data_IF_653261979986
#
_entry.id   IF_653261979986
#
_cell.length_a   1.000
_cell.length_b   1.000
_cell.length_c   1.000
_cell.angle_alpha   90.00
_cell.angle_beta   90.00
_cell.angle_gamma   90.00
#
_symmetry.space_group_name_H-M   'P 1'
#
loop_
_entity.id
_entity.type
_entity.pdbx_description
1 polymer ?
#
# COMPACT_ATOMS: atom_id res chain seq x y z
N UNK A 1 17.09 9.94 -15.49
CA UNK A 1 16.71 10.48 -13.82
C UNK A 1 15.33 9.84 -13.52
N UNK A 2 15.64 8.84 -12.35
CA UNK A 2 15.28 7.79 -11.49
C UNK A 2 14.67 8.20 -10.39
N UNK A 3 15.70 8.58 -9.85
CA UNK A 3 15.44 9.18 -8.25
C UNK A 3 14.47 10.08 -7.80
N UNK A 4 13.48 9.69 -7.55
CA UNK A 4 12.35 10.24 -6.86
C UNK A 4 12.12 10.44 -5.33
N UNK A 5 12.15 11.91 -5.22
CA UNK A 5 11.62 11.89 -3.84
C UNK A 5 10.66 12.84 -3.73
N UNK A 6 10.02 11.78 -2.89
CA UNK A 6 8.12 12.16 -2.88
C UNK A 6 7.94 11.73 -0.77
N UNK A 7 6.82 12.18 -0.57
CA UNK A 7 6.46 12.30 0.58
C UNK A 7 6.02 10.70 1.10
N UNK A 8 6.10 9.61 0.28
CA UNK A 8 5.88 8.25 0.32
C UNK A 8 7.40 7.79 0.42
N UNK A 9 8.48 8.34 0.42
CA UNK A 9 9.55 8.21 0.75
C UNK A 9 10.71 8.15 -0.71
N UNK A 10 12.33 7.86 -0.47
CA UNK A 10 12.75 8.11 -1.44
C UNK A 10 13.15 6.68 -2.35
N UNK A 11 12.69 6.75 -3.50
CA UNK A 11 12.68 5.95 -4.36
C UNK A 11 13.43 6.25 -6.00
N UNK A 12 13.86 5.16 -5.95
CA UNK A 12 14.72 5.03 -7.74
C UNK A 12 15.72 4.10 -7.97
N UNK A 13 16.31 3.65 -9.05
CA UNK A 13 16.86 2.12 -9.86
C UNK A 13 17.87 2.10 -9.00
N UNK A 14 18.52 1.36 -8.66
CA UNK A 14 19.93 1.01 -7.87
C UNK A 14 20.74 1.35 -8.77
N UNK A 15 22.10 1.94 -8.98
CA UNK A 15 23.16 2.13 -9.72
C UNK A 15 23.35 3.31 -10.35
N UNK A 16 23.80 3.63 -11.34
CA UNK A 16 24.33 4.98 -11.59
C UNK A 16 24.92 6.22 -10.80
N UNK A 17 24.77 7.48 -11.33
CA UNK A 17 25.48 8.51 -10.40
C UNK A 17 24.63 9.15 -9.61
N UNK A 18 25.39 9.77 -8.21
CA UNK A 18 24.74 10.63 -7.88
C UNK A 18 23.54 11.45 -7.94
N UNK A 19 22.34 11.59 -7.17
CA UNK A 19 21.13 12.24 -7.49
C UNK A 19 20.53 12.19 -8.75
N UNK A 20 20.90 10.95 -9.47
CA UNK A 20 20.05 10.60 -10.64
C UNK A 20 19.58 9.40 -10.58
N UNK A 21 19.82 8.57 -9.66
CA UNK A 21 19.43 7.42 -9.37
C UNK A 21 19.71 7.10 -7.60
N UNK A 22 19.13 6.02 -7.51
CA UNK A 22 19.38 5.48 -5.53
C UNK A 22 20.78 5.28 -6.04
N UNK A 23 21.44 5.45 -5.11
CA UNK A 23 23.01 4.38 -4.95
C UNK A 23 23.41 5.30 -3.93
N UNK A 24 24.89 4.60 -3.13
CA UNK A 24 25.17 5.15 -1.57
C UNK A 24 25.13 5.86 -0.97
N UNK A 25 25.53 6.92 -1.82
CA UNK A 25 25.28 8.43 -1.51
C UNK A 25 24.28 8.89 -1.04
N UNK A 26 23.31 8.62 -2.16
CA UNK A 26 21.91 9.04 -1.50
C UNK A 26 21.38 8.23 -0.92
N UNK A 27 21.63 7.11 -0.76
CA UNK A 27 21.24 6.22 1.02
C UNK A 27 21.62 7.07 2.33
N UNK A 28 23.00 7.44 2.05
CA UNK A 28 23.82 8.31 3.49
C UNK A 28 22.79 9.26 3.27
N UNK A 29 22.83 10.18 2.26
CA UNK A 29 22.14 11.94 2.56
C UNK A 29 20.91 11.84 3.28
N UNK A 30 19.84 10.86 2.43
CA UNK A 30 18.49 10.77 3.16
C UNK A 30 17.93 10.16 4.36
N UNK A 31 18.87 9.15 4.92
CA UNK A 31 19.20 8.89 5.92
C UNK A 31 19.57 9.80 6.75
N UNK A 32 20.66 10.15 6.94
CA UNK A 32 20.83 11.08 7.90
C UNK A 32 20.16 12.59 7.81
N UNK A 33 19.97 13.04 6.46
CA UNK A 33 18.44 13.96 6.76
C UNK A 33 17.56 13.46 7.72
N UNK A 34 16.74 12.47 7.72
CA UNK A 34 15.60 11.24 8.27
C UNK A 34 15.83 11.63 9.76
N UNK A 35 17.30 10.76 10.09
CA UNK A 35 17.50 10.82 11.48
C UNK A 35 17.81 12.11 12.13
N UNK A 36 17.93 13.25 11.43
CA UNK A 36 17.92 14.74 12.03
C UNK A 36 16.99 15.39 12.28
N UNK A 37 16.03 14.44 11.26
CA UNK A 37 14.62 15.03 10.92
C UNK A 37 13.66 15.18 12.50
N UNK A 38 14.07 13.63 12.35
CA UNK A 38 13.34 12.50 13.76
C UNK A 38 13.80 13.43 14.98
N UNK A 39 15.10 13.65 15.31
CA UNK A 39 15.56 14.25 16.46
C UNK A 39 15.21 15.18 16.75
N UNK A 40 15.06 16.50 15.55
CA UNK A 40 14.43 17.60 15.99
C UNK A 40 13.05 17.53 15.91
N UNK A 41 12.37 16.76 15.80
CA UNK A 41 10.86 16.60 15.85
C UNK A 41 10.56 16.66 17.53
N UNK A 42 11.47 16.02 18.27
CA UNK A 42 11.13 16.20 19.46
C UNK A 42 10.16 14.91 19.80
N UNK A 43 9.70 14.52 19.19
CA UNK A 43 8.26 13.84 19.09
C UNK A 43 8.34 12.52 20.12
N UNK A 44 9.55 11.93 19.94
CA UNK A 44 10.11 10.73 20.55
C UNK A 44 10.92 10.88 21.60
N UNK A 45 11.26 10.29 23.04
CA UNK A 45 12.44 10.61 23.64
C UNK A 45 13.44 9.40 23.42
N UNK A 46 13.48 8.19 22.38
CA UNK A 46 13.68 7.06 21.89
C UNK A 46 14.49 7.78 21.19
N UNK A 47 15.98 6.64 21.36
CA UNK A 47 17.08 6.89 20.89
C UNK A 47 17.36 5.38 19.74
N UNK A 48 16.31 4.97 19.26
CA UNK A 48 16.14 3.25 18.89
C UNK A 48 15.20 3.84 16.80
N UNK A 49 15.95 3.55 15.93
CA UNK A 49 15.24 3.44 14.90
C UNK A 49 14.98 1.93 14.51
N UNK A 50 13.93 1.50 14.11
CA UNK A 50 13.88 0.03 13.21
C UNK A 50 13.83 -0.22 11.99
N UNK A 51 14.70 -1.16 11.46
CA UNK A 51 15.15 -1.25 10.03
C UNK A 51 14.34 -2.53 9.36
N UNK A 52 13.38 -2.59 8.39
CA UNK A 52 13.20 -3.48 7.86
C UNK A 52 13.30 -3.61 6.57
N UNK A 53 13.13 -4.73 5.94
CA UNK A 53 13.11 -4.76 4.13
C UNK A 53 12.01 -5.72 3.41
N UNK A 54 11.89 -5.41 2.11
CA UNK A 54 11.50 -6.60 1.42
C UNK A 54 12.61 -7.48 1.12
N UNK A 55 12.74 -8.58 0.04
CA UNK A 55 13.44 -9.44 -0.25
C UNK A 55 14.23 -9.04 -1.75
N UNK A 56 13.63 -7.69 -2.24
CA UNK A 56 14.94 -7.23 -3.30
C UNK A 56 16.48 -7.43 -3.38
N UNK A 57 16.83 -7.44 -4.56
CA UNK A 57 18.29 -8.33 -4.57
C UNK A 57 19.15 -7.19 -4.14
N UNK A 58 18.65 -6.05 -4.20
CA UNK A 58 19.42 -4.73 -3.15
C UNK A 58 19.31 -4.76 -2.07
N UNK A 59 18.11 -5.23 -1.86
CA UNK A 59 18.17 -4.90 -0.03
C UNK A 59 19.04 -4.85 0.79
N UNK A 60 19.81 -6.30 1.00
CA UNK A 60 21.44 -6.24 1.81
C UNK A 60 22.39 -5.10 1.70
N UNK A 61 22.60 -4.34 0.06
CA UNK A 61 23.82 -2.99 0.28
C UNK A 61 23.02 -2.21 0.62
N UNK A 62 21.41 -1.69 0.89
CA UNK A 62 20.75 -1.20 1.12
C UNK A 62 21.23 -0.80 2.23
N UNK A 63 20.63 -1.85 3.05
CA UNK A 63 20.10 -2.19 4.40
C UNK A 63 21.70 -1.70 5.22
N UNK A 64 22.55 -2.02 4.51
CA UNK A 64 24.06 -2.16 5.45
C UNK A 64 24.31 -0.67 5.04
N UNK A 65 24.04 0.07 4.29
CA UNK A 65 24.23 1.47 4.30
C UNK A 65 23.55 2.45 5.16
N UNK A 66 22.26 2.08 5.56
CA UNK A 66 21.26 2.72 6.27
C UNK A 66 21.53 2.51 7.55
N UNK A 67 22.26 1.24 8.00
CA UNK A 67 22.04 0.83 9.68
C UNK A 67 23.38 1.68 9.75
N UNK A 68 24.30 1.58 9.13
CA UNK A 68 26.01 2.26 9.59
C UNK A 68 25.51 3.77 9.51
N UNK A 69 24.81 4.23 8.15
CA UNK A 69 24.47 5.37 8.75
C UNK A 69 24.23 6.20 10.07
N UNK A 70 22.94 5.36 10.23
CA UNK A 70 22.18 5.44 11.45
C UNK A 70 22.80 5.59 12.85
N UNK A 71 23.62 4.69 12.94
CA UNK A 71 24.93 3.88 14.13
C UNK A 71 25.90 4.98 13.82
N UNK A 72 25.93 5.81 12.55
CA UNK A 72 27.06 7.13 12.46
C UNK A 72 26.41 8.42 12.79
N UNK A 73 25.05 8.39 13.03
CA UNK A 73 24.21 9.59 13.61
C UNK A 73 24.27 9.52 15.03
N UNK A 74 24.47 8.83 15.85
CA UNK A 74 24.14 8.21 17.15
C UNK A 74 22.85 7.51 17.16
N UNK A 75 21.90 6.99 16.44
CA UNK A 75 20.99 6.04 16.53
C UNK A 75 20.80 4.23 17.14
N UNK A 76 20.42 4.15 17.89
CA UNK A 76 20.36 2.76 17.98
C UNK A 76 19.46 2.15 16.73
N UNK A 77 20.07 1.00 16.38
CA UNK A 77 19.33 0.32 15.35
C UNK A 77 18.98 -1.05 15.61
N UNK A 78 17.48 -1.48 15.59
CA UNK A 78 17.28 -2.42 15.47
C UNK A 78 16.43 -2.94 14.18
N UNK A 79 17.29 -3.80 13.39
CA UNK A 79 17.24 -4.86 12.09
C UNK A 79 16.33 -5.56 12.70
N UNK A 80 14.75 -5.49 11.97
CA UNK A 80 14.22 -6.97 11.82
C UNK A 80 13.94 -7.88 10.96
N UNK A 81 15.23 -7.58 9.84
CA UNK A 81 15.33 -8.50 8.57
C UNK A 81 14.24 -8.32 7.68
N UNK A 82 14.10 -9.39 6.81
CA UNK A 82 13.20 -9.97 5.90
C UNK A 82 11.86 -9.64 6.59
N UNK A 83 10.86 -8.79 6.59
CA UNK A 83 9.75 -8.13 6.82
C UNK A 83 9.16 -7.47 5.86
N UNK A 84 7.83 -7.52 6.22
CA UNK A 84 6.82 -6.82 5.74
C UNK A 84 6.33 -5.26 5.83
N UNK A 85 6.00 -4.02 5.26
CA UNK A 85 5.80 -3.03 5.42
C UNK A 85 5.13 -2.69 6.85
N UNK A 86 3.91 -3.49 7.05
CA UNK A 86 3.10 -3.62 8.14
C UNK A 86 3.85 -3.91 9.20
N UNK A 87 4.90 -5.28 8.96
CA UNK A 87 5.70 -5.43 10.12
C UNK A 87 6.27 -4.79 11.13
N UNK A 88 6.82 -3.88 9.93
CA UNK A 88 7.77 -2.78 10.45
C UNK A 88 7.21 -1.64 11.30
N UNK A 89 5.95 -1.12 10.33
CA UNK A 89 5.24 -0.19 11.42
C UNK A 89 4.72 -0.54 12.35
N UNK A 90 4.23 -2.12 13.38
CA UNK A 90 3.97 -2.57 14.04
C UNK A 90 5.31 -2.45 14.95
N UNK A 91 6.12 -2.74 14.34
CA UNK A 91 7.80 -3.28 15.20
C UNK A 91 7.91 -1.59 15.47
N UNK A 92 8.06 -0.77 14.61
CA UNK A 92 8.12 0.57 15.28
C UNK A 92 7.53 1.34 16.83
N UNK A 93 6.03 0.58 16.88
CA UNK A 93 4.96 1.12 17.92
C UNK A 93 5.33 0.29 19.37
N UNK A 94 5.55 -1.39 18.56
CA UNK A 94 5.94 -2.57 19.76
C UNK A 94 7.12 -1.98 20.36
N UNK A 95 8.10 -1.50 19.95
CA UNK A 95 9.34 -1.16 20.65
C UNK A 95 9.52 0.20 21.16
N UNK A 96 8.16 1.06 20.83
CA UNK A 96 8.30 2.84 21.40
C UNK A 96 9.74 3.16 20.43
N UNK A 97 9.78 2.82 19.43
CA UNK A 97 11.01 3.91 18.65
C UNK A 97 11.21 4.84 18.61
N UNK A 98 12.09 5.94 18.14
CA UNK A 98 11.68 6.98 17.80
C UNK A 98 11.30 7.25 16.03
N UNK A 99 11.71 6.10 15.09
CA UNK A 99 10.73 5.91 13.73
C UNK A 99 11.01 4.44 13.25
N UNK A 100 11.29 4.51 11.89
CA UNK A 100 11.45 3.33 11.20
C UNK A 100 11.25 3.55 10.04
N UNK A 101 12.40 2.87 9.03
CA UNK A 101 13.11 3.06 7.92
C UNK A 101 12.44 1.97 7.15
N UNK A 102 11.38 1.45 6.13
CA UNK A 102 11.36 0.30 5.32
C UNK A 102 12.22 -0.11 4.14
N UNK A 103 13.28 -0.75 3.70
CA UNK A 103 13.61 -0.83 2.09
C UNK A 103 13.05 -1.62 1.64
N UNK A 104 11.83 -0.82 0.50
CA UNK A 104 10.94 -1.79 -0.21
C UNK A 104 10.94 -0.72 -1.65
N UNK A 105 10.54 -0.87 -2.48
CA UNK A 105 9.95 -0.16 -3.69
C UNK A 105 8.32 -0.75 -4.01
N UNK A 106 8.07 -1.66 -3.23
CA UNK A 106 6.62 -2.10 -2.99
C UNK A 106 6.42 -2.65 -4.95
N UNK A 107 5.51 -2.51 -5.30
CA UNK A 107 5.44 -3.28 -6.58
C UNK A 107 5.81 -2.93 -7.48
N UNK A 108 7.30 -2.00 -7.89
CA UNK A 108 7.83 -1.45 -8.86
C UNK A 108 8.74 -2.36 -9.36
N UNK A 109 9.48 -2.61 -10.16
CA UNK A 109 10.04 -3.61 -10.68
C UNK A 109 11.45 -4.00 -10.23
N UNK A 110 12.22 -4.94 -10.35
CA UNK A 110 13.37 -5.59 -9.55
C UNK A 110 14.39 -4.66 -9.65
N UNK A 111 14.91 -3.62 -10.25
CA UNK A 111 15.87 -2.96 -10.38
C UNK A 111 15.36 -1.49 -9.60
N UNK A 112 14.65 -1.57 -9.09
CA UNK A 112 14.11 -0.60 -7.81
C UNK A 112 14.13 -0.77 -6.72
N UNK A 113 14.65 0.35 -5.57
CA UNK A 113 13.93 -0.16 -4.11
C UNK A 113 14.05 1.57 -3.55
N UNK A 114 13.55 1.24 -2.29
CA UNK A 114 13.45 2.54 -1.91
C UNK A 114 13.71 2.83 -0.41
N UNK A 115 13.48 3.78 0.34
CA UNK A 115 13.66 4.96 1.35
C UNK A 115 12.16 5.03 2.07
N UNK A 116 10.99 3.64 2.66
CA UNK A 116 10.03 4.25 3.09
C UNK A 116 10.59 4.99 4.54
N UNK A 117 10.13 6.55 4.90
CA UNK A 117 10.23 7.08 6.49
C UNK A 117 8.91 6.72 7.30
N UNK A 118 9.06 5.88 7.98
CA UNK A 118 8.56 6.27 9.48
C UNK A 118 8.29 7.14 10.83
N UNK A 119 7.08 7.39 10.95
CA UNK A 119 7.34 8.51 12.23
C UNK A 119 7.37 7.60 13.51
N UNK A 120 7.28 8.06 14.81
CA UNK A 120 7.80 7.69 16.11
C UNK A 120 6.26 6.90 16.37
N UNK A 121 4.95 6.78 15.91
CA UNK A 121 3.68 6.21 15.17
C UNK A 121 3.68 5.03 14.58
N UNK A 122 5.01 4.68 13.76
CA UNK A 122 4.91 4.02 13.14
C UNK A 122 3.98 3.76 11.37
N UNK A 123 3.92 5.32 11.28
CA UNK A 123 2.69 5.44 10.27
C UNK A 123 4.15 6.72 9.08
N UNK A 124 3.67 6.70 8.04
CA UNK A 124 4.53 7.27 7.19
C UNK A 124 4.49 8.79 7.14
N UNK A 125 5.58 9.14 6.94
CA UNK A 125 5.64 10.97 7.14
C UNK A 125 4.52 11.97 6.83
N UNK A 126 3.82 12.56 7.07
CA UNK A 126 3.52 13.72 6.11
C UNK A 126 3.78 14.31 4.86
N UNK A 127 3.42 15.26 4.50
CA UNK A 127 3.88 16.19 3.43
C UNK A 127 4.85 17.00 3.86
N UNK A 128 4.25 17.67 5.35
CA UNK A 128 5.10 18.70 6.08
C UNK A 128 6.28 17.60 6.02
N UNK A 129 6.36 17.09 6.87
CA UNK A 129 7.52 16.28 7.88
C UNK A 129 8.40 15.50 6.17
N UNK A 130 7.70 15.35 5.59
CA UNK A 130 8.68 14.44 4.12
C UNK A 130 9.75 15.83 3.84
N UNK A 131 8.83 17.10 3.31
CA UNK A 131 9.33 17.92 3.06
C UNK A 131 11.06 18.35 3.64
N UNK A 132 10.11 18.46 5.10
CA UNK A 132 11.72 18.89 5.91
C UNK A 132 12.82 18.07 5.95
N UNK A 133 12.52 16.73 5.66
CA UNK A 133 13.64 15.88 5.68
C UNK A 133 14.42 15.90 4.06
N UNK A 134 13.49 16.86 3.24
CA UNK A 134 14.35 17.06 1.62
C UNK A 134 15.04 18.49 2.10
N UNK A 135 14.67 19.40 2.63
CA UNK A 135 15.40 20.42 2.91
C UNK A 135 16.61 20.15 3.66
N UNK A 136 16.49 19.43 4.85
CA UNK A 136 17.63 19.40 5.64
C UNK A 136 18.48 18.12 4.45
N UNK A 137 18.25 17.43 3.41
CA UNK A 137 18.64 16.88 2.77
C UNK A 137 19.37 17.51 1.88
N UNK A 138 18.97 18.56 1.34
CA UNK A 138 19.54 19.37 0.09
C UNK A 138 20.42 20.47 0.90
N UNK A 139 20.38 20.81 2.45
CA UNK A 139 20.87 21.86 2.68
C UNK A 139 22.41 21.02 3.39
N UNK A 140 22.37 19.83 3.52
CA UNK A 140 23.19 19.11 3.99
C UNK A 140 23.20 19.39 5.66
N UNK A 141 22.70 19.66 6.20
CA UNK A 141 22.63 19.94 7.64
C UNK A 141 22.02 19.01 8.55
N UNK A 142 23.17 18.33 9.03
CA UNK A 142 23.54 16.86 9.95
C UNK A 142 24.43 16.82 10.33
N UNK A 143 24.84 16.23 11.58
CA UNK A 143 25.81 16.05 12.13
C UNK A 143 26.04 14.82 13.16
N UNK A 144 26.98 13.96 12.84
CA UNK A 144 27.56 13.07 12.81
C UNK A 144 27.91 12.96 14.67
N UNK A 145 27.75 11.41 15.08
CA UNK A 145 28.36 11.28 16.24
C UNK A 145 30.03 11.43 16.62
N UNK A 146 30.82 11.70 17.43
CA UNK A 146 31.53 11.60 18.13
C UNK A 146 31.91 9.94 18.39
N UNK A 147 32.86 9.31 18.47
CA UNK A 147 33.22 8.20 18.73
C UNK A 147 32.16 7.20 20.31
N UNK A 148 32.47 8.14 21.18
CA UNK A 148 31.83 7.69 22.42
C UNK A 148 30.02 7.89 22.70
N UNK A 149 29.36 8.45 21.11
CA UNK A 149 28.01 8.30 21.14
C UNK A 149 28.13 8.22 20.06
N UNK A 150 28.19 6.95 19.50
CA UNK A 150 28.21 5.95 17.95
C UNK A 150 27.03 5.30 19.18
N UNK A 151 25.64 4.96 17.82
CA UNK A 151 24.64 4.10 17.77
C UNK A 151 25.07 2.63 17.92
N UNK A 152 24.37 1.80 18.47
CA UNK A 152 24.49 0.51 18.62
C UNK A 152 23.72 -0.57 17.52
N UNK A 153 23.80 -1.39 17.27
CA UNK A 153 23.34 -2.61 16.19
C UNK A 153 22.92 -3.92 16.92
N UNK A 154 21.41 -3.73 16.66
CA UNK A 154 20.70 -5.30 16.99
C UNK A 154 19.97 -5.87 15.98
N UNK A 155 19.73 -7.59 16.47
CA UNK A 155 19.15 -7.67 15.41
C UNK A 155 17.68 -8.66 16.17
N UNK A 156 16.57 -9.14 16.04
CA UNK A 156 15.25 -9.24 15.97
C UNK A 156 14.29 -9.71 15.22
N UNK A 157 14.18 -10.80 15.25
CA UNK A 157 13.28 -11.75 14.14
C UNK A 157 11.91 -12.19 14.46
N UNK A 158 11.84 -11.59 15.62
CA UNK A 158 10.38 -12.03 16.40
C UNK A 158 9.15 -11.08 15.91
N UNK A 159 9.76 -10.39 15.37
CA UNK A 159 8.31 -9.39 14.51
C UNK A 159 7.33 -9.68 13.86
N UNK A 160 7.77 -10.80 12.81
CA UNK A 160 6.92 -11.37 12.04
C UNK A 160 5.58 -12.68 13.20
N UNK A 161 6.41 -13.35 13.72
CA UNK A 161 5.49 -13.59 15.04
C UNK A 161 4.62 -12.98 15.73
N UNK A 162 5.27 -11.85 15.96
CA UNK A 162 4.62 -10.74 17.30
C UNK A 162 3.47 -10.45 16.12
N UNK A 163 3.73 -9.72 14.74
CA UNK A 163 2.37 -9.24 14.13
C UNK A 163 1.51 -10.74 13.77
N UNK A 164 1.92 -11.23 13.17
CA UNK A 164 0.59 -12.78 13.30
C UNK A 164 -0.11 -12.98 14.59
N UNK A 165 0.28 -12.91 16.23
CA UNK A 165 -0.32 -12.95 16.89
C UNK A 165 -1.15 -11.41 17.35
N UNK A 166 -0.82 -10.16 16.95
CA UNK A 166 -1.71 -9.23 17.23
C UNK A 166 -3.14 -9.37 15.77
N UNK A 167 -2.75 -9.89 14.83
CA UNK A 167 -3.95 -10.03 13.81
C UNK A 167 -4.92 -10.62 14.52
N UNK A 168 -3.90 -12.33 14.95
CA UNK A 168 -5.09 -13.05 15.32
C UNK A 168 -5.74 -12.25 16.53
N UNK A 169 -5.31 -11.41 17.29
CA UNK A 169 -5.89 -11.24 18.51
C UNK A 169 -7.18 -10.36 18.67
N UNK A 170 -7.32 -9.99 17.50
CA UNK A 170 -8.21 -8.35 16.69
C UNK A 170 -9.77 -9.28 16.67
N UNK A 171 -10.65 -8.76 17.06
CA UNK A 171 -11.85 -9.07 17.77
C UNK A 171 -12.66 -9.71 16.79
N UNK A 172 -12.68 -9.25 15.40
CA UNK A 172 -13.16 -9.64 14.73
C UNK A 172 -12.75 -11.02 13.78
N UNK A 173 -11.48 -11.26 13.97
CA UNK A 173 -10.69 -12.47 13.08
C UNK A 173 -11.33 -13.98 14.35
N UNK A 174 -12.26 -14.86 13.60
CA UNK A 174 -12.70 -15.42 14.39
C UNK A 174 -12.06 -17.06 13.60
N UNK A 175 -10.92 -17.31 14.42
CA UNK A 175 -9.84 -18.24 14.07
C UNK A 175 -10.65 -19.78 14.10
N UNK A 176 -11.54 -19.65 14.96
CA UNK A 176 -12.27 -21.25 15.19
C UNK A 176 -13.82 -21.75 13.71
N UNK A 177 -13.91 -20.67 13.86
CA UNK A 177 -14.74 -20.39 12.13
C UNK A 177 -13.95 -20.91 11.51
N UNK A 178 -12.57 -19.70 10.98
CA UNK A 178 -11.78 -20.50 9.64
C UNK A 178 -11.34 -22.29 9.64
N UNK A 179 -11.04 -22.73 11.07
CA UNK A 179 -10.60 -24.01 11.16
C UNK A 179 -11.65 -24.49 10.52
N UNK A 180 -12.63 -24.62 11.42
CA UNK A 180 -13.78 -25.46 11.00
C UNK A 180 -14.42 -25.63 9.13
N UNK A 181 -14.14 -24.27 8.96
CA UNK A 181 -14.51 -24.06 7.13
C UNK A 181 -13.38 -25.05 6.26
N UNK A 182 -12.28 -25.33 6.86
CA UNK A 182 -11.19 -26.40 6.34
C UNK A 182 -10.58 -25.98 4.60
N UNK A 183 -10.93 -24.00 4.79
CA UNK A 183 -10.08 -24.17 3.48
C UNK A 183 -8.86 -24.30 2.87
N UNK A 184 -9.04 -24.47 1.59
CA UNK A 184 -7.48 -24.74 0.87
C UNK A 184 -7.61 -23.82 -0.02
N UNK A 185 -6.14 -22.96 0.41
CA UNK A 185 -5.93 -21.87 -0.64
C UNK A 185 -4.69 -22.03 -1.54
N UNK A 186 -4.35 -21.28 -2.62
CA UNK A 186 -3.32 -21.25 -3.53
C UNK A 186 -3.13 -19.79 -2.57
N UNK A 187 -1.39 -19.56 -2.85
CA UNK A 187 -0.80 -18.23 -2.33
C UNK A 187 0.47 -17.87 -3.36
N UNK A 188 0.24 -16.75 -3.83
CA UNK A 188 1.17 -16.23 -4.29
C UNK A 188 1.98 -15.40 -3.58
N UNK A 189 3.44 -15.75 -3.39
CA UNK A 189 4.59 -14.82 -1.87
C UNK A 189 5.55 -13.65 -3.03
N UNK A 190 5.19 -14.15 -4.59
CA UNK A 190 5.83 -13.20 -5.50
C UNK A 190 7.40 -13.52 -4.96
N UNK A 191 8.27 -14.20 -4.96
CA UNK A 191 9.33 -14.01 -4.39
C UNK A 191 9.69 -13.47 -3.25
N UNK A 192 9.55 -12.81 -2.25
CA UNK A 192 9.43 -12.09 -1.59
C UNK A 192 8.61 -12.65 -0.18
N UNK A 193 8.71 -11.48 0.84
CA UNK A 193 8.70 -11.88 2.60
C UNK A 193 6.84 -12.44 2.34
N UNK A 194 6.02 -11.93 1.23
CA UNK A 194 5.17 -13.01 1.76
C UNK A 194 5.14 -14.64 1.52
N UNK A 195 6.27 -15.22 0.33
CA UNK A 195 6.85 -16.46 0.80
C UNK A 195 6.81 -16.49 2.55
N UNK A 196 7.75 -15.85 3.36
CA UNK A 196 7.85 -15.99 4.57
C UNK A 196 6.42 -15.74 5.20
N UNK A 197 6.21 -15.10 5.24
CA UNK A 197 4.89 -14.63 6.48
C UNK A 197 3.54 -15.22 6.50
N UNK A 198 3.22 -14.94 4.96
CA UNK A 198 1.84 -15.85 5.26
C UNK A 198 1.79 -17.60 5.31
N UNK A 199 2.32 -18.26 4.94
CA UNK A 199 2.97 -19.75 5.13
C UNK A 199 2.49 -19.81 7.07
N UNK A 200 3.27 -18.72 7.73
CA UNK A 200 3.11 -19.02 9.15
C UNK A 200 1.59 -18.83 9.52
N UNK A 201 1.18 -17.45 9.16
CA UNK A 201 -0.40 -16.65 9.28
C UNK A 201 -1.42 -18.19 8.82
N UNK A 202 -1.11 -18.35 7.57
CA UNK A 202 -1.94 -19.58 7.46
C UNK A 202 -2.07 -20.83 7.55
N UNK A 203 -0.90 -21.25 8.71
CA UNK A 203 -0.48 -22.36 9.42
C UNK A 203 -1.63 -21.79 11.07
N UNK A 204 -1.35 -20.72 11.17
CA UNK A 204 -1.69 -20.40 12.54
C UNK A 204 -3.29 -20.42 12.65
N UNK A 205 -4.01 -20.09 11.83
CA UNK A 205 -5.36 -20.56 10.99
C UNK A 205 -5.75 -21.55 10.55
N UNK A 206 -5.23 -22.74 10.70
CA UNK A 206 -5.32 -23.90 10.25
C UNK A 206 -5.66 -24.18 8.96
N UNK A 207 -5.35 -23.12 8.04
CA UNK A 207 -5.83 -23.27 6.73
C UNK A 207 -4.80 -23.94 5.36
N UNK A 208 -5.02 -25.29 4.87
CA UNK A 208 -4.17 -25.71 3.70
C UNK A 208 -4.08 -24.70 2.25
N UNK A 209 -2.86 -24.72 2.37
CA UNK A 209 -2.10 -24.39 0.91
C UNK A 209 -1.40 -24.22 0.29
N UNK A 210 -1.64 -24.10 -1.07
CA UNK A 210 -0.25 -24.50 -1.87
C UNK A 210 0.32 -22.89 -2.03
N UNK A 211 2.09 -22.85 -1.90
CA UNK A 211 2.55 -22.01 -2.02
C UNK A 211 3.04 -21.76 -3.55
N UNK A 212 2.93 -20.64 -4.21
CA UNK A 212 3.95 -20.39 -5.34
C UNK A 212 4.72 -18.87 -5.23
N UNK A 213 5.70 -18.79 -6.37
CA UNK A 213 6.41 -17.91 -5.62
C UNK A 213 7.18 -17.92 -4.29
N UNK A 214 7.41 -19.02 -3.52
CA UNK A 214 7.69 -18.60 -2.09
C UNK A 214 9.17 -18.28 -1.67
N UNK A 215 9.64 -18.65 -2.46
CA UNK A 215 11.53 -18.66 -2.21
C UNK A 215 11.94 -16.57 -1.78
N UNK A 216 12.59 -16.57 -0.91
CA UNK A 216 12.31 -14.63 -1.07
C UNK A 216 13.93 -14.67 -1.37
N UNK A 217 13.80 -14.66 -3.17
CA UNK A 217 14.98 -14.60 -3.71
C UNK A 217 14.94 -12.86 -4.22
N UNK A 218 13.93 -12.31 -4.05
CA UNK A 218 14.00 -10.48 -4.59
C UNK A 218 13.80 -10.55 -6.67
N UNK A 219 13.89 -12.13 -6.61
CA UNK A 219 14.19 -11.97 -8.83
C UNK A 219 12.24 -12.54 -8.29
N UNK A 220 11.48 -11.39 -8.81
CA UNK A 220 10.03 -11.41 -9.13
C UNK A 220 10.20 -12.87 -10.32
N UNK A 221 8.72 -13.44 -9.89
CA UNK A 221 8.37 -14.53 -10.74
C UNK A 221 7.77 -13.81 -12.33
N UNK A 222 6.77 -12.96 -11.97
CA UNK A 222 5.98 -11.79 -12.53
C UNK A 222 6.14 -10.22 -12.40
N UNK A 223 5.61 -9.58 -12.81
CA UNK A 223 5.33 -8.23 -12.44
C UNK A 223 4.73 -7.68 -11.41
N UNK A 224 5.26 -7.03 -10.32
CA UNK A 224 5.07 -7.36 -8.80
C UNK A 224 3.52 -6.82 -8.51
N UNK A 225 3.05 -6.04 -9.82
CA UNK A 225 1.65 -5.34 -9.24
C UNK A 225 0.71 -6.22 -9.25
N UNK A 226 -0.13 -6.52 -8.53
CA UNK A 226 -1.38 -8.09 -8.21
C UNK A 226 -2.80 -7.36 -9.27
N UNK A 227 -2.34 -7.08 -10.30
CA UNK A 227 -3.13 -6.68 -11.16
C UNK A 227 -3.25 -8.55 -11.91
N UNK A 228 -4.92 -8.68 -12.75
CA UNK A 228 -4.95 -9.93 -13.27
C UNK A 228 -4.17 -9.90 -14.05
N UNK A 229 -3.92 -8.78 -15.09
CA UNK A 229 -2.52 -8.98 -16.51
C UNK A 229 -1.52 -9.79 -16.28
N UNK A 230 -0.80 -9.92 -14.81
CA UNK A 230 0.10 -10.19 -14.56
C UNK A 230 -0.13 -11.49 -13.55
N UNK A 231 -1.51 -11.95 -13.11
CA UNK A 231 -1.50 -13.25 -12.00
C UNK A 231 -1.62 -14.25 -13.11
N UNK A 232 -1.52 -14.89 -14.06
CA UNK A 232 -1.55 -15.79 -15.15
C UNK A 232 -1.33 -17.39 -14.22
N UNK A 233 0.05 -17.21 -13.29
CA UNK A 233 0.15 -18.40 -13.05
C UNK A 233 -0.58 -18.82 -12.08
N UNK A 234 -1.29 -18.25 -10.93
CA UNK A 234 -1.84 -18.19 -9.94
C UNK A 234 -3.48 -18.92 -10.85
N UNK A 235 -3.49 -17.77 -11.55
CA UNK A 235 -5.11 -18.11 -11.77
C UNK A 235 -5.42 -19.18 -12.74
N UNK A 236 -4.03 -20.07 -13.22
CA UNK A 236 -3.92 -20.94 -14.31
C UNK A 236 -3.72 -22.27 -12.81
N UNK A 237 -3.63 -21.81 -11.79
CA UNK A 237 -3.35 -23.19 -10.88
C UNK A 237 -5.04 -23.32 -10.21
N UNK A 238 -5.48 -22.06 -9.63
CA UNK A 238 -7.18 -22.17 -9.35
C UNK A 238 -7.69 -23.12 -10.24
N UNK A 239 -7.50 -22.60 -11.92
CA UNK A 239 -8.67 -23.14 -12.93
C UNK A 239 -8.25 -24.69 -12.87
N UNK A 240 -7.76 -25.56 -12.15
CA UNK A 240 -7.54 -26.49 -12.05
C UNK A 240 -8.55 -27.31 -11.12
N UNK A 241 -9.05 -26.73 -10.57
CA UNK A 241 -10.09 -27.29 -9.13
C UNK A 241 -9.33 -27.49 -7.96
N UNK A 242 -9.98 -27.28 -6.81
CA UNK A 242 -9.79 -28.13 -5.54
C UNK A 242 -9.21 -27.20 -4.25
N UNK A 243 -9.25 -25.69 -5.06
CA UNK A 243 -9.18 -24.39 -3.92
C UNK A 243 -10.82 -23.78 -4.05
N UNK A 244 -10.42 -22.83 -2.70
CA UNK A 244 -11.54 -22.24 -2.15
C UNK A 244 -11.05 -20.88 -2.81
N UNK A 245 -9.67 -20.16 -2.70
CA UNK A 245 -9.35 -18.81 -2.40
C UNK A 245 -8.02 -18.54 -3.05
N UNK A 246 -7.31 -18.01 -3.73
CA UNK A 246 -6.23 -17.42 -4.26
C UNK A 246 -6.06 -16.47 -3.82
N UNK A 247 -4.44 -16.03 -3.02
CA UNK A 247 -4.48 -15.30 -2.33
C UNK A 247 -3.19 -14.69 -2.70
N UNK A 248 -3.40 -13.42 -3.20
CA UNK A 248 -2.00 -12.53 -4.16
C UNK A 248 -1.29 -11.33 -3.03
N UNK A 249 -0.48 -11.17 -2.77
CA UNK A 249 0.18 -10.35 -1.86
C UNK A 249 1.40 -9.67 -2.95
N UNK A 250 1.84 -7.83 -2.76
CA UNK A 250 3.25 -7.29 -3.77
C UNK A 250 4.08 -7.68 -2.56
N UNK A 251 5.30 -6.95 -3.00
CA UNK A 251 6.45 -7.50 -2.24
C UNK A 251 6.77 -7.20 -0.68
N UNK A 252 5.82 -6.22 -0.27
CA UNK A 252 6.39 -5.88 1.03
C UNK A 252 5.07 -6.27 1.79
N UNK A 253 3.70 -6.71 0.80
CA UNK A 253 3.00 -7.29 1.98
C UNK A 253 1.91 -6.15 2.26
N UNK A 254 1.38 -5.23 1.87
CA UNK A 254 0.88 -4.23 1.80
C UNK A 254 -0.43 -4.72 1.02
N UNK A 255 -0.01 -4.49 -0.11
CA UNK A 255 -1.51 -4.52 -0.98
C UNK A 255 -2.03 -5.98 -1.11
N UNK A 256 -3.16 -6.52 -1.47
CA UNK A 256 -3.40 -8.14 -1.07
C UNK A 256 -4.63 -8.20 -2.96
N UNK A 257 -4.72 -8.76 -3.20
CA UNK A 257 -5.78 -9.67 -4.21
C UNK A 257 -6.11 -10.82 -4.07
N UNK A 258 -7.33 -11.06 -4.50
CA UNK A 258 -8.25 -12.82 -3.94
C UNK A 258 -8.14 -13.25 -5.60
N UNK A 259 -8.36 -14.37 -5.76
CA UNK A 259 -8.69 -15.11 -6.90
C UNK A 259 -9.94 -16.14 -6.31
N UNK A 260 -11.13 -15.99 -6.88
CA UNK A 260 -11.97 -16.86 -7.12
C UNK A 260 -11.76 -18.28 -7.64
N UNK A 261 -12.46 -18.89 -6.28
CA UNK A 261 -12.08 -20.83 -6.66
C UNK A 261 -12.21 -21.14 -8.24
N UNK A 262 -13.00 -20.27 -9.11
CA UNK A 262 -12.87 -20.57 -10.81
C UNK A 262 -12.10 -19.84 -11.16
N UNK A 263 -11.31 -19.67 -10.72
CA UNK A 263 -9.73 -19.28 -11.31
C UNK A 263 -9.88 -17.50 -11.65
N UNK A 264 -10.91 -16.99 -11.59
CA UNK A 264 -11.47 -15.38 -11.85
C UNK A 264 -11.09 -14.95 -10.81
N UNK A 265 -10.83 -13.45 -11.22
CA UNK A 265 -10.14 -12.44 -10.12
C UNK A 265 -11.40 -12.12 -9.62
N UNK A 266 -11.30 -12.06 -8.45
CA UNK A 266 -11.79 -11.37 -7.25
C UNK A 266 -12.29 -9.60 -7.78
N UNK A 267 -10.85 -8.64 -7.99
CA UNK A 267 -10.27 -8.20 -8.21
C UNK A 267 -10.31 -6.63 -7.06
N UNK A 268 -9.02 -6.68 -7.45
CA UNK A 268 -8.16 -5.72 -6.23
C UNK A 268 -8.69 -4.42 -5.32
N UNK A 269 -9.72 -4.07 -5.97
CA UNK A 269 -10.73 -2.94 -5.64
C UNK A 269 -11.92 -3.59 -4.51
N UNK A 270 -12.17 -4.63 -5.15
CA UNK A 270 -12.93 -5.33 -4.29
C UNK A 270 -12.48 -5.97 -3.11
N UNK A 271 -11.14 -6.33 -3.01
CA UNK A 271 -10.99 -6.39 -1.74
C UNK A 271 -11.01 -5.97 -0.13
N UNK A 272 -10.68 -4.63 -0.45
CA UNK A 272 -11.45 -3.69 0.19
C UNK A 272 -13.24 -3.60 0.68
N UNK A 273 -13.69 -3.52 0.00
CA UNK A 273 -15.13 -3.72 -0.06
C UNK A 273 -15.63 -4.60 0.81
N UNK A 274 -14.80 -6.41 0.12
CA UNK A 274 -15.26 -7.39 0.81
C UNK A 274 -15.20 -7.31 2.37
N UNK A 275 -13.71 -6.93 2.74
CA UNK A 275 -13.32 -6.82 4.41
C UNK A 275 -14.03 -5.62 4.57
N UNK A 276 -14.34 -4.15 4.09
CA UNK A 276 -15.11 -3.96 4.67
C UNK A 276 -16.78 -3.83 5.22
N UNK A 277 -17.50 -4.38 4.19
CA UNK A 277 -18.82 -5.21 4.48
C UNK A 277 -19.12 -6.07 5.75
N UNK A 278 -17.87 -6.81 6.12
CA UNK A 278 -17.30 -7.54 7.08
C UNK A 278 -17.62 -6.80 8.63
N UNK A 279 -16.33 -5.66 8.31
CA UNK A 279 -16.42 -4.78 9.47
C UNK A 279 -17.37 -3.83 9.45
N UNK A 280 -18.47 -3.34 8.69
CA UNK A 280 -19.40 -2.68 8.54
C UNK A 280 -20.53 -3.78 9.13
N UNK A 281 -20.55 -4.67 9.57
CA UNK A 281 -21.79 -5.62 10.02
C UNK A 281 -22.01 -6.01 11.13
N UNK A 282 -20.60 -5.96 11.87
CA UNK A 282 -20.38 -5.44 13.10
C UNK A 282 -20.28 -4.49 13.75
N UNK A 283 -19.51 -3.51 13.57
CA UNK A 283 -19.03 -1.99 13.67
C UNK A 283 -19.29 -1.33 12.83
N UNK A 284 -20.76 -0.68 12.34
CA UNK A 284 -21.52 0.35 11.25
C UNK A 284 -20.63 1.27 11.84
N UNK A 285 -20.12 2.21 10.77
CA UNK A 285 -19.59 3.38 11.22
C UNK A 285 -19.31 4.05 9.82
N UNK A 286 -17.56 5.14 9.61
CA UNK A 286 -17.49 5.55 8.48
C UNK A 286 -16.67 4.61 7.35
N UNK A 287 -16.51 5.37 6.53
CA UNK A 287 -15.30 4.53 5.83
C UNK A 287 -14.52 5.86 4.51
N UNK A 288 -13.06 5.04 4.40
CA UNK A 288 -12.77 6.12 3.57
C UNK A 288 -11.62 5.38 3.34
N UNK A 289 -11.57 5.93 1.46
CA UNK A 289 -10.77 5.51 0.14
C UNK A 289 -10.45 6.92 -0.53
N UNK A 290 -9.33 6.49 -1.56
CA UNK A 290 -8.97 7.91 -2.28
C UNK A 290 -9.67 7.64 -3.51
N UNK A 291 -9.50 8.89 -3.83
CA UNK A 291 -10.50 9.43 -4.72
C UNK A 291 -10.85 8.49 -5.89
N UNK A 292 -9.39 7.47 -6.24
CA UNK A 292 -9.62 6.73 -7.55
C UNK A 292 -10.05 5.37 -7.06
N UNK A 293 -10.69 5.46 -5.74
CA UNK A 293 -10.92 3.91 -5.82
C UNK A 293 -12.65 3.45 -6.21
N UNK A 294 -12.88 2.54 -6.40
CA UNK A 294 -14.36 1.81 -6.63
C UNK A 294 -15.22 3.01 -5.95
N UNK A 295 -16.81 2.94 -6.07
CA UNK A 295 -17.79 3.84 -5.78
C UNK A 295 -18.78 2.25 -4.75
N UNK A 296 -18.30 0.80 -4.82
CA UNK A 296 -18.78 -0.29 -4.75
C UNK A 296 -18.43 0.41 -2.69
N UNK A 297 -17.24 0.51 -2.14
CA UNK A 297 -17.02 0.85 -0.80
C UNK A 297 -17.96 2.12 -0.51
N UNK A 298 -17.95 3.10 -1.10
CA UNK A 298 -19.05 4.08 -0.42
C UNK A 298 -20.66 3.54 -0.52
N UNK A 299 -21.55 2.45 -2.03
CA UNK A 299 -22.31 1.99 -1.65
C UNK A 299 -22.54 0.53 -0.27
N UNK A 300 -21.37 -0.09 -0.11
CA UNK A 300 -21.78 -0.71 0.73
C UNK A 300 -21.09 -0.11 2.44
N UNK A 301 -20.75 0.97 2.52
CA UNK A 301 -21.13 2.07 3.58
C UNK A 301 -22.37 2.61 4.01
N UNK A 302 -22.96 3.23 2.74
CA UNK A 302 -24.36 3.32 2.66
C UNK A 302 -25.26 2.94 3.19
N UNK A 303 -25.17 1.19 2.59
CA UNK A 303 -25.83 0.24 3.01
C UNK A 303 -25.84 -0.01 4.65
N UNK A 304 -25.14 0.01 5.42
CA UNK A 304 -24.84 -0.05 6.58
C UNK A 304 -25.13 0.98 7.69
N UNK A 305 -25.50 2.31 6.88
CA UNK A 305 -25.58 3.27 7.42
C UNK A 305 -24.46 4.56 7.91
N UNK A 306 -23.20 3.82 7.30
CA UNK A 306 -22.00 5.10 7.74
C UNK A 306 -22.28 5.76 6.77
N UNK A 307 -21.11 6.74 6.79
CA UNK A 307 -20.43 7.88 5.81
C UNK A 307 -19.57 7.31 5.25
N UNK A 308 -19.24 7.59 3.58
CA UNK A 308 -18.40 7.42 2.77
C UNK A 308 -17.57 8.63 2.73
N UNK A 309 -16.39 8.83 2.80
CA UNK A 309 -15.72 9.61 2.59
C UNK A 309 -14.20 9.35 1.66
N UNK A 310 -14.17 10.31 0.22
CA UNK A 310 -12.68 10.27 -0.04
C UNK A 310 -11.56 11.30 0.25
N UNK A 311 -10.20 10.79 0.19
CA UNK A 311 -9.26 11.97 0.18
C UNK A 311 -8.33 11.43 -1.04
N UNK A 312 -7.66 12.38 -1.24
CA UNK A 312 -6.18 12.70 -2.13
C UNK A 312 -5.73 10.56 -2.05
N UNK A 313 -4.94 10.63 -3.49
CA UNK A 313 -3.98 9.36 -3.50
C UNK A 313 -3.10 9.15 -2.52
N UNK A 314 -2.71 8.34 -2.12
CA UNK A 314 -1.65 8.02 -1.38
C UNK A 314 -2.35 7.83 0.71
N UNK A 315 -1.25 6.61 0.89
CA UNK A 315 -1.98 6.04 2.08
C UNK A 315 -1.77 6.93 3.37
N UNK A 316 -0.90 8.20 3.12
CA UNK A 316 -1.01 8.92 4.38
C UNK A 316 -2.01 9.77 4.19
N UNK A 317 -2.91 10.24 3.17
CA UNK A 317 -3.74 11.27 2.76
C UNK A 317 -5.04 10.46 3.31
N UNK A 318 -5.10 9.28 3.13
CA UNK A 318 -6.39 7.98 3.58
C UNK A 318 -6.46 8.04 5.24
N UNK A 319 -5.26 7.62 5.44
CA UNK A 319 -5.07 7.60 7.19
C UNK A 319 -5.09 8.39 7.45
N UNK A 320 -4.41 9.81 7.53
CA UNK A 320 -5.36 11.41 7.52
C UNK A 320 -6.83 11.67 8.01
N UNK A 321 -7.05 11.26 6.91
CA UNK A 321 -8.76 11.44 6.33
C UNK A 321 -9.36 10.22 7.40
N UNK A 322 -9.03 9.20 7.69
CA UNK A 322 -9.78 8.17 8.33
C UNK A 322 -9.46 8.69 10.06
N UNK A 323 -8.60 9.04 10.49
CA UNK A 323 -8.43 9.64 11.54
C UNK A 323 -8.98 10.49 11.94
N UNK A 324 -9.01 12.21 10.93
CA UNK A 324 -10.66 13.40 10.88
C UNK A 324 -11.75 12.65 11.05
N UNK A 325 -12.20 11.34 10.53
CA UNK A 325 -13.45 11.04 10.25
C UNK A 325 -14.05 9.73 11.37
N UNK A 326 -12.87 9.77 12.31
CA UNK A 326 -13.13 8.32 12.79
C UNK A 326 -13.57 7.08 12.44
N UNK A 327 -13.12 6.55 10.93
CA UNK A 327 -13.24 5.71 10.37
C UNK A 327 -13.23 4.53 10.80
N UNK A 328 -13.90 3.39 11.01
CA UNK A 328 -13.85 1.75 11.54
C UNK A 328 -12.72 1.60 10.38
N UNK A 329 -12.58 1.23 8.81
CA UNK A 329 -12.16 0.51 8.15
C UNK A 329 -12.02 1.75 6.98
N UNK A 330 -10.64 1.65 6.54
CA UNK A 330 -10.13 2.46 5.58
C UNK A 330 -8.91 1.54 3.90
N UNK A 331 -8.50 2.13 3.23
CA UNK A 331 -7.86 1.83 2.24
C UNK A 331 -7.65 2.22 1.20
N UNK A 332 -7.16 1.56 0.02
CA UNK A 332 -6.89 1.91 -1.44
C UNK A 332 -7.03 0.68 -2.32
N UNK A 333 -7.86 1.33 -3.56
CA UNK A 333 -8.74 0.68 -4.43
C UNK A 333 -7.48 -0.42 -5.02
N UNK A 334 -5.99 -0.98 -4.82
CA UNK A 334 -5.21 -1.46 -5.34
C UNK A 334 -4.78 -2.84 -4.27
N UNK A 335 -5.79 -3.01 -3.52
CA UNK A 335 -5.57 -4.11 -2.71
C UNK A 335 -5.36 -3.84 -1.21
N UNK A 336 -5.25 -2.54 -0.67
CA UNK A 336 -4.53 -2.03 0.42
C UNK A 336 -5.62 -1.92 1.53
N UNK A 337 -6.00 -2.81 2.58
CA UNK A 337 -6.93 -2.37 3.57
C UNK A 337 -5.78 -1.90 4.90
N UNK A 338 -6.89 -0.70 5.63
CA UNK A 338 -6.12 -0.22 6.23
C UNK A 338 -7.51 -0.67 7.73
N UNK A 339 -7.06 -1.15 8.63
CA UNK A 339 -7.78 -1.68 10.21
C UNK A 339 -7.65 -0.60 11.27
N UNK A 340 -8.23 0.29 11.88
CA UNK A 340 -7.62 0.92 12.82
C UNK A 340 -7.39 0.44 13.87
N UNK A 341 -8.47 -0.80 13.84
CA UNK A 341 -8.16 -1.46 15.54
C UNK A 341 -6.22 -2.26 15.83
N UNK A 342 -6.15 -2.93 14.11
CA UNK A 342 -4.58 -3.59 13.86
C UNK A 342 -4.09 -1.92 14.46
N UNK A 343 -3.88 -1.00 13.04
CA UNK A 343 -2.61 -0.10 12.77
C UNK A 343 -3.08 0.82 11.82
N UNK A 344 -2.55 2.31 11.84
CA UNK A 344 -3.14 2.85 10.74
C UNK A 344 -2.06 2.76 9.19
N UNK A 345 -1.84 1.57 8.89
CA UNK A 345 -1.18 1.45 7.60
C UNK A 345 -1.75 0.11 6.81
N UNK A 346 -1.54 -0.30 5.39
CA UNK A 346 -2.35 -1.14 5.25
C UNK A 346 -1.92 -2.42 5.16
N UNK A 347 -2.36 -3.43 5.19
CA UNK A 347 -1.92 -5.13 5.87
C UNK A 347 -2.64 -5.90 5.07
N UNK A 348 -1.98 -6.38 4.54
CA UNK A 348 -2.16 -7.62 3.73
C UNK A 348 -2.87 -9.36 4.59
N UNK A 349 -2.32 -9.04 5.99
CA UNK A 349 -2.45 -10.09 7.42
C UNK A 349 -3.56 -9.72 7.20
N UNK A 350 -3.79 -8.57 7.93
CA UNK A 350 -5.18 -8.00 8.27
C UNK A 350 -6.40 -8.55 7.31
N UNK A 351 -6.22 -8.13 6.20
CA UNK A 351 -6.77 -8.23 5.15
C UNK A 351 -7.30 -9.66 4.61
N UNK A 352 -6.34 -10.37 4.69
CA UNK A 352 -6.68 -12.37 4.42
C UNK A 352 -7.74 -12.75 6.01
N UNK A 353 -7.44 -12.73 7.01
CA UNK A 353 -7.42 -12.52 8.45
C UNK A 353 -9.38 -12.39 8.27
N UNK A 354 -9.70 -10.93 8.24
CA UNK A 354 -10.56 -10.93 7.82
C UNK A 354 -11.96 -10.94 7.25
N UNK A 355 -10.82 -11.58 5.95
CA UNK A 355 -11.73 -12.01 4.92
C UNK A 355 -11.97 -13.22 5.16
N UNK A 356 -11.19 -14.21 5.24
CA UNK A 356 -11.21 -15.70 5.89
C UNK A 356 -12.56 -15.48 6.99
N UNK A 357 -12.80 -15.06 7.82
CA UNK A 357 -13.48 -15.01 8.74
C UNK A 357 -14.83 -14.96 8.28
N UNK A 358 -15.12 -13.51 7.36
CA UNK A 358 -16.31 -13.28 6.74
C UNK A 358 -16.62 -14.58 6.05
N UNK A 359 -15.77 -15.11 5.40
CA UNK A 359 -16.26 -16.47 4.47
C UNK A 359 -16.58 -17.13 4.79
N UNK A 360 -15.84 -17.89 6.04
CA UNK A 360 -16.44 -18.43 6.66
C UNK A 360 -17.80 -18.77 7.25
N UNK A 361 -17.77 -16.93 8.03
CA UNK A 361 -19.46 -16.62 8.28
C UNK A 361 -20.28 -16.90 7.02
N UNK A 362 -20.40 -17.09 5.94
CA UNK A 362 -20.91 -17.02 4.76
C UNK A 362 -21.17 -18.32 4.38
N UNK A 363 -20.61 -18.88 4.11
CA UNK A 363 -20.47 -20.07 3.95
C UNK A 363 -20.78 -20.46 2.62
N UNK A 364 -20.42 -19.41 1.76
CA UNK A 364 -20.91 -19.25 0.36
C UNK A 364 -19.03 -19.60 -0.69
N UNK A 365 -19.41 -19.57 -2.14
CA UNK A 365 -18.05 -19.47 -2.65
C UNK A 365 -17.35 -18.17 -2.49
N UNK A 366 -16.14 -18.05 -3.38
CA UNK A 366 -15.64 -16.69 -3.12
C UNK A 366 -16.68 -16.10 -4.62
N UNK A 367 -16.89 -16.64 -5.82
CA UNK A 367 -17.66 -16.51 -6.90
C UNK A 367 -18.65 -15.64 -6.60
N UNK A 368 -19.52 -16.26 -5.70
CA UNK A 368 -20.75 -16.02 -5.11
C UNK A 368 -21.18 -14.82 -4.25
N UNK A 369 -19.66 -14.64 -3.41
CA UNK A 369 -19.18 -13.30 -2.39
C UNK A 369 -19.24 -12.32 -3.53
N UNK A 370 -18.55 -12.60 -4.72
CA UNK A 370 -17.99 -11.06 -5.44
C UNK A 370 -19.73 -10.89 -6.06
N UNK A 371 -20.45 -11.90 -6.74
CA UNK A 371 -21.29 -11.16 -7.29
C UNK A 371 -22.55 -10.77 -6.37
N UNK A 372 -22.24 -10.93 -4.88
CA UNK A 372 -23.26 -10.30 -3.69
C UNK A 372 -23.26 -8.07 -4.05
N UNK A 373 -21.93 -8.36 -3.95
CA UNK A 373 -21.32 -6.70 -4.76
C UNK A 373 -21.68 -5.94 -5.59
N UNK A 374 -22.00 -4.73 -5.64
CA UNK A 374 -22.13 -4.04 -7.18
C UNK A 374 -21.57 -4.22 -7.99
N UNK A 375 -21.41 -4.06 -9.13
CA UNK A 375 -20.77 -4.64 -9.99
C UNK A 375 -20.04 -3.43 -11.27
N UNK A 376 -19.33 -2.91 -10.86
CA UNK A 376 -18.81 -2.04 -11.30
C UNK A 376 -17.01 -2.37 -12.05
N UNK A 377 -17.58 -1.69 -13.22
CA UNK A 377 -16.06 -1.48 -13.84
C UNK A 377 -14.89 -0.26 -14.34
N UNK A 378 -13.71 -0.78 -13.92
CA UNK A 378 -12.75 0.51 -13.72
C UNK A 378 -11.61 1.12 -15.11
N UNK A 379 -11.74 1.65 -15.92
CA UNK A 379 -10.85 1.98 -16.75
C UNK A 379 -9.57 2.93 -16.58
N UNK A 380 -8.37 2.36 -16.66
CA UNK A 380 -6.99 2.80 -16.07
C UNK A 380 -6.42 3.48 -16.94
N UNK A 381 -6.52 4.82 -17.70
CA UNK A 381 -5.91 5.32 -19.03
C UNK A 381 -4.33 6.31 -18.28
N UNK A 382 -4.09 6.84 -19.17
CA UNK A 382 -3.04 7.55 -19.19
C UNK A 382 -2.62 8.50 -20.42
N UNK A 383 -2.79 9.43 -20.24
CA UNK A 383 -1.96 10.43 -21.30
C UNK A 383 -0.67 11.12 -20.89
N UNK A 384 0.68 10.78 -22.15
CA UNK A 384 1.85 11.70 -22.03
C UNK A 384 1.61 13.20 -22.16
N UNK A 385 2.42 13.62 -21.62
CA UNK A 385 2.35 15.04 -21.17
C UNK A 385 3.84 15.93 -22.72
N UNK A 386 2.85 16.62 -22.83
CA UNK A 386 4.43 17.57 -23.92
C UNK A 386 4.43 18.89 -22.97
N UNK A 387 5.97 19.07 -22.95
CA UNK A 387 6.43 20.14 -22.42
C UNK A 387 5.46 21.24 -21.90
N UNK A 388 5.34 21.68 -23.30
CA UNK A 388 3.84 22.88 -23.38
C UNK A 388 2.66 22.97 -22.68
N UNK A 389 2.59 22.01 -22.39
CA UNK A 389 1.18 21.48 -21.62
C UNK A 389 0.81 21.89 -19.93
N UNK A 390 -0.26 22.89 -20.28
CA UNK A 390 -0.48 23.30 -18.90
C UNK A 390 -1.29 22.97 -17.89
N UNK A 391 -1.08 21.79 -17.42
CA UNK A 391 -2.00 20.86 -16.43
C UNK A 391 -3.08 21.80 -15.75
N UNK A 392 -2.52 22.96 -15.31
CA UNK A 392 -3.61 23.87 -14.64
C UNK A 392 -4.67 24.51 -15.30
N UNK A 393 -4.39 24.94 -16.06
CA UNK A 393 -5.64 25.33 -17.51
C UNK A 393 -6.23 23.85 -18.16
N UNK A 394 -5.47 22.74 -18.25
CA UNK A 394 -6.06 21.48 -18.52
C UNK A 394 -7.32 21.31 -17.64
N UNK A 395 -6.83 21.26 -16.17
CA UNK A 395 -7.66 21.02 -14.96
C UNK A 395 -8.82 21.70 -14.59
N UNK A 396 -8.65 23.06 -15.06
CA UNK A 396 -9.70 24.63 -14.81
C UNK A 396 -10.89 24.15 -15.63
N UNK A 397 -10.54 23.92 -17.27
CA UNK A 397 -11.22 24.03 -18.41
C UNK A 397 -12.09 22.42 -18.03
N UNK A 398 -11.38 21.43 -17.38
CA UNK A 398 -12.75 20.13 -17.15
C UNK A 398 -13.56 20.77 -15.97
N UNK A 399 -13.42 21.50 -14.46
CA UNK A 399 -14.17 21.91 -13.82
C UNK A 399 -14.79 22.96 -14.08
N UNK A 400 -14.82 23.78 -15.21
CA UNK A 400 -15.47 24.71 -16.28
C UNK A 400 -17.37 23.79 -16.64
N UNK A 401 -16.51 22.80 -17.57
CA UNK A 401 -17.27 22.11 -18.35
C UNK A 401 -18.49 21.04 -17.49
N UNK A 402 -18.10 20.76 -16.32
CA UNK A 402 -18.72 20.22 -16.02
C UNK A 402 -19.29 20.84 -14.56
N UNK A 403 -19.63 21.74 -14.43
CA UNK A 403 -19.80 22.83 -13.29
C UNK A 403 -21.04 22.56 -12.85
N UNK A 404 -21.81 21.79 -13.64
CA UNK A 404 -23.24 21.40 -13.29
C UNK A 404 -23.30 20.11 -12.28
N UNK A 405 -22.14 19.22 -12.56
CA UNK A 405 -21.70 17.79 -11.41
C UNK A 405 -21.08 17.94 -10.48
N UNK A 406 -20.85 17.13 -9.77
CA UNK A 406 -20.37 16.88 -8.26
C UNK A 406 -18.67 16.91 -8.85
N UNK A 407 -17.80 18.00 -8.66
CA UNK A 407 -16.85 17.86 -8.72
C UNK A 407 -15.96 18.07 -7.55
N UNK A 408 -14.94 17.07 -7.45
CA UNK A 408 -14.11 17.29 -6.25
C UNK A 408 -12.03 17.09 -6.60
N UNK A 409 -11.76 18.29 -6.00
CA UNK A 409 -10.31 19.01 -6.51
C UNK A 409 -9.47 18.54 -5.72
N UNK A 410 -9.21 17.51 -4.54
CA UNK A 410 -8.28 17.88 -3.53
C UNK A 410 -7.38 17.07 -3.68
N UNK A 411 -7.05 16.14 -5.35
CA UNK A 411 -5.96 15.52 -6.18
C UNK A 411 -6.48 15.82 -7.73
N UNK A 412 -6.12 16.49 -8.22
CA UNK A 412 -6.65 16.53 -9.50
C UNK A 412 -7.68 16.89 -9.57
N UNK A 413 -8.48 16.63 -10.44
CA UNK A 413 -10.33 16.39 -10.77
C UNK A 413 -10.92 15.56 -11.14
N UNK A 414 -11.61 15.24 -9.96
CA UNK A 414 -12.80 13.79 -10.25
C UNK A 414 -14.13 14.86 -10.14
N UNK A 415 -14.69 14.11 -11.03
CA UNK A 415 -16.47 14.27 -11.88
C UNK A 415 -17.14 12.83 -11.62
N UNK A 416 -18.11 13.27 -10.44
CA UNK A 416 -18.63 11.84 -9.77
C UNK A 416 -20.35 12.42 -10.54
N UNK A 417 -20.75 11.45 -11.60
CA UNK A 417 -22.02 11.24 -11.83
C UNK A 417 -23.08 10.81 -11.05
N UNK A 418 -23.95 10.57 -11.36
CA UNK A 418 -24.73 9.47 -10.84
C UNK A 418 -24.55 7.91 -10.47
N UNK A 419 -24.18 7.25 -11.97
CA UNK A 419 -23.65 6.02 -11.77
C UNK A 419 -22.76 6.06 -12.38
N UNK A 420 -21.94 6.68 -12.65
CA UNK A 420 -20.40 6.47 -12.73
C UNK A 420 -19.34 7.76 -12.60
N UNK A 421 -18.18 7.40 -12.55
CA UNK A 421 -16.93 8.59 -12.51
C UNK A 421 -15.61 8.77 -13.30
N UNK A 422 -15.30 9.85 -13.50
CA UNK A 422 -13.92 10.17 -14.10
C UNK A 422 -12.93 10.86 -13.01
N UNK A 423 -11.69 10.60 -12.77
CA UNK A 423 -11.00 11.10 -11.91
C UNK A 423 -9.90 11.46 -13.07
N UNK A 424 -9.22 12.73 -13.07
CA UNK A 424 -8.08 13.21 -14.06
C UNK A 424 -6.93 13.51 -13.13
N UNK A 425 -6.04 13.19 -12.80
CA UNK A 425 -4.96 13.54 -11.98
C UNK A 425 -3.27 13.41 -12.70
N UNK A 426 -2.41 14.23 -12.42
CA UNK A 426 -0.93 14.36 -12.69
C UNK A 426 -0.51 13.45 -11.71
N UNK A 427 0.41 13.29 -12.35
CA UNK A 427 1.33 11.92 -11.81
C UNK A 427 2.89 12.82 -11.03
N UNK A 428 3.13 13.03 -9.78
CA UNK A 428 4.27 13.27 -9.28
C UNK A 428 5.15 12.94 -9.80
N UNK A 429 5.51 11.80 -10.69
CA UNK A 429 6.90 11.09 -10.54
C UNK A 429 7.00 10.97 -12.39
N UNK A 430 5.83 11.27 -13.07
CA UNK A 430 6.09 10.68 -14.62
C UNK A 430 5.51 12.49 -15.27
N UNK A 431 5.86 12.71 -16.74
CA UNK A 431 5.14 13.60 -17.29
C UNK A 431 3.67 13.07 -17.72
N UNK A 432 3.07 13.15 -17.29
CA UNK A 432 1.61 12.10 -17.29
C UNK A 432 0.60 12.74 -16.81
N UNK A 433 -0.55 12.55 -17.07
CA UNK A 433 -1.72 12.30 -16.42
C UNK A 433 -2.49 10.96 -16.23
N UNK A 434 -2.77 10.21 -15.38
CA UNK A 434 -3.87 9.35 -14.84
C UNK A 434 -5.11 9.56 -15.11
N UNK A 435 -5.71 9.11 -15.78
CA UNK A 435 -7.08 9.27 -16.40
C UNK A 435 -7.73 7.42 -15.91
N UNK A 436 -8.74 7.76 -14.43
CA UNK A 436 -9.41 6.81 -14.28
C UNK A 436 -10.77 6.84 -14.53
N UNK A 437 -11.42 6.05 -14.65
CA UNK A 437 -12.98 6.15 -14.95
C UNK A 437 -13.81 4.63 -14.86
N UNK A 438 -15.16 5.06 -14.02
CA UNK A 438 -15.92 3.91 -13.69
C UNK A 438 -16.88 3.89 -13.98
N UNK A 439 -17.65 2.72 -14.18
CA UNK A 439 -19.37 2.58 -14.85
C UNK A 439 -19.80 1.23 -14.91
N UNK A 440 -20.70 1.11 -15.10
CA UNK A 440 -21.89 -0.04 -14.90
C UNK A 440 -21.35 -1.29 -15.95
N UNK A 441 -20.47 -0.26 -17.17
CA UNK A 441 -19.81 -1.60 -17.81
C UNK A 441 -18.32 -0.93 -18.27
N UNK A 442 -17.63 -1.65 -18.81
CA UNK A 442 -16.17 -1.61 -19.08
C UNK A 442 -16.03 -0.01 -20.30
N UNK A 443 -17.26 -0.86 -21.41
CA UNK A 443 -17.00 0.06 -22.81
C UNK A 443 -17.93 1.72 -22.45
N UNK A 444 -18.96 1.81 -21.31
CA UNK A 444 -19.15 2.75 -21.07
C UNK A 444 -17.95 3.34 -19.99
N UNK A 445 -17.28 2.94 -19.12
CA UNK A 445 -16.02 3.51 -18.30
C UNK A 445 -14.61 3.96 -19.21
N UNK A 446 -14.56 3.21 -20.61
CA UNK A 446 -14.11 3.26 -21.42
C UNK A 446 -14.08 4.77 -22.23
N UNK A 447 -15.33 4.61 -22.49
CA UNK A 447 -16.07 5.98 -23.42
C UNK A 447 -15.77 7.46 -22.61
N UNK A 448 -16.38 7.23 -21.33
CA UNK A 448 -15.95 8.50 -20.60
C UNK A 448 -15.09 8.65 -20.35
N UNK A 449 -13.77 8.29 -20.15
CA UNK A 449 -12.72 8.27 -19.73
C UNK A 449 -12.02 8.76 -21.15
N UNK A 450 -12.46 8.34 -22.55
CA UNK A 450 -12.07 9.23 -23.89
C UNK A 450 -12.40 10.34 -23.98
N UNK A 451 -13.45 10.79 -23.53
CA UNK A 451 -13.69 12.17 -23.93
C UNK A 451 -13.17 13.17 -22.97
N UNK A 452 -12.50 12.64 -22.04
CA UNK A 452 -12.00 13.33 -21.23
C UNK A 452 -10.34 13.99 -22.04
N UNK A 453 -9.81 12.59 -21.93
CA UNK A 453 -8.46 12.77 -23.17
C UNK A 453 -8.48 13.39 -24.17
N UNK A 454 -9.63 13.57 -24.73
CA UNK A 454 -9.63 14.26 -25.90
C UNK A 454 -9.76 15.23 -25.75
N UNK A 455 -10.56 16.32 -24.30
CA UNK A 455 -10.52 17.75 -23.91
C UNK A 455 -8.71 18.38 -23.35
N UNK A 456 -8.21 17.07 -23.38
CA UNK A 456 -6.55 17.31 -22.68
C UNK A 456 -5.63 17.26 -24.39
N UNK A 457 -6.06 16.49 -25.34
CA UNK A 457 -5.36 16.21 -26.66
C UNK A 457 -5.51 17.66 -27.13
N UNK A 458 -6.63 18.12 -27.00
CA UNK A 458 -7.38 19.79 -27.90
C UNK A 458 -6.47 20.49 -27.29
N UNK A 459 -5.98 20.67 -26.03
CA UNK A 459 -5.05 21.35 -25.16
C UNK A 459 -3.55 21.42 -25.00
N UNK A 460 -2.89 20.23 -25.71
CA UNK A 460 -1.63 20.24 -25.94
C UNK A 460 -1.26 20.68 -26.83
#
# INVERSE_FOLDING_TARGET
>A
MTLIKSISGIRGTIGGRSGDTLNPLDIVKFTSAYATFIRRSGKSQSNTIVVGRDARISGEMVKNVVCGTLMGIGYDVINIGLATTPTTELAVRMTQAAGGIIITASHNPRQWNALKLLNHEGEFLTKSEGNEVLDIAESEDFIYADVDHLGHYSEDASFDQRHIESVLALKLVDREAIRRAHFKVAVDGINSVGGIILPKLLNELGVEYTLLNGEPTGDFAHNPEPLEKNLGDIMQEMSKGGYDLGIVVDPDVDRLAFICEDGIMFGEEYTLVSVADYVLSHTPGNTVSNLSSTRALRDITEKHGGQYMASAVGEVNVTTKMKEVNAVIGGEGNGGVIYPESHYGRDALVGIALFLSSLAHKGCKVSELRKSYPNYFMAKNRIDLTPETDISAVLDRIKEMYADEKVTDIDGVKIDFADKWVHLRASNTEPIIRVYSEAATMEEAESLGRKLMDVVYEMQ
#
